data_IF_296594127971
#
_entry.id   IF_296594127971
#
_cell.length_a   1.000
_cell.length_b   1.000
_cell.length_c   1.000
_cell.angle_alpha   90.00
_cell.angle_beta   90.00
_cell.angle_gamma   90.00
#
_symmetry.space_group_name_H-M   'P 1'
#
loop_
_entity.id
_entity.type
_entity.pdbx_description
1 polymer ?
#
# COMPACT_ATOMS: atom_id res chain seq x y z
N UNK A 1 13.63 -4.85 22.54
CA UNK A 1 14.24 -3.22 22.44
C UNK A 1 13.39 -2.57 21.19
N UNK A 2 12.78 -1.24 22.07
CA UNK A 2 12.06 -0.48 21.25
C UNK A 2 13.20 0.87 20.51
N UNK A 3 13.07 1.28 18.88
CA UNK A 3 13.87 2.14 18.64
C UNK A 3 12.86 3.23 17.79
N UNK A 4 13.22 4.33 18.01
CA UNK A 4 11.95 5.83 17.66
C UNK A 4 13.15 6.24 17.06
N UNK A 5 13.00 6.24 15.52
CA UNK A 5 13.11 6.53 14.78
C UNK A 5 12.79 8.10 14.34
N UNK A 6 13.18 9.07 13.86
CA UNK A 6 12.72 10.24 13.72
C UNK A 6 13.04 11.00 12.57
N UNK A 7 12.32 11.22 11.61
CA UNK A 7 12.94 11.15 10.25
C UNK A 7 11.39 11.59 9.32
N UNK A 8 11.76 11.58 8.17
CA UNK A 8 10.88 11.21 7.66
C UNK A 8 10.12 9.89 6.44
N UNK A 9 9.38 9.45 7.44
CA UNK A 9 9.19 8.10 6.85
C UNK A 9 8.68 8.35 5.56
N UNK A 10 8.65 7.27 4.40
CA UNK A 10 8.05 7.12 3.03
C UNK A 10 6.54 6.80 3.37
N UNK A 11 5.29 7.33 3.37
CA UNK A 11 4.44 7.24 3.40
C UNK A 11 3.81 6.63 2.38
N UNK A 12 2.57 5.76 2.20
CA UNK A 12 1.76 5.44 1.56
C UNK A 12 0.52 5.32 1.95
N UNK A 13 -0.75 5.55 0.84
CA UNK A 13 -2.31 5.66 1.54
C UNK A 13 -2.63 4.00 0.49
N UNK A 14 -3.28 2.82 1.25
CA UNK A 14 -3.73 1.61 0.59
C UNK A 14 -4.93 1.48 1.25
N UNK A 15 -6.13 1.53 0.34
CA UNK A 15 -7.37 1.56 0.77
C UNK A 15 -7.96 2.37 1.97
N UNK A 16 -7.38 3.80 1.48
CA UNK A 16 -7.60 5.27 2.62
C UNK A 16 -6.81 4.79 4.03
N UNK A 17 -6.01 3.68 4.27
CA UNK A 17 -5.24 3.99 5.22
C UNK A 17 -3.68 3.97 5.02
N UNK A 18 -3.09 5.07 5.86
CA UNK A 18 -1.58 5.72 5.83
C UNK A 18 -0.79 4.43 6.54
N UNK A 19 0.37 3.95 5.49
CA UNK A 19 1.36 2.84 5.96
C UNK A 19 2.70 3.45 5.66
N UNK A 20 3.50 2.95 6.37
CA UNK A 20 5.16 2.96 6.55
C UNK A 20 5.59 1.60 6.22
N UNK A 21 7.08 1.64 5.37
CA UNK A 21 7.38 0.63 5.47
C UNK A 21 7.74 -0.13 6.42
N UNK A 22 7.44 -1.29 6.86
CA UNK A 22 7.83 -2.60 7.52
C UNK A 22 6.26 -2.94 8.10
N UNK A 23 4.96 -2.01 7.79
CA UNK A 23 3.86 -2.15 8.22
C UNK A 23 2.88 -3.48 7.81
N UNK A 24 2.50 -4.16 8.17
CA UNK A 24 1.48 -5.01 7.90
C UNK A 24 -0.09 -4.63 7.69
N UNK A 25 0.01 -4.78 6.56
CA UNK A 25 -2.06 -4.93 6.05
C UNK A 25 -2.79 -6.21 5.60
N UNK A 26 -3.63 -6.17 6.26
CA UNK A 26 -5.21 -7.31 5.65
C UNK A 26 -5.38 -6.95 3.99
N UNK A 27 -5.25 -7.27 3.28
CA UNK A 27 -6.32 -6.93 2.06
C UNK A 27 -7.29 -7.97 1.62
N UNK A 28 -8.18 -7.90 1.40
CA UNK A 28 -9.49 -8.93 0.97
C UNK A 28 -9.34 -8.87 -0.50
N UNK A 29 -9.40 -10.21 -0.96
CA UNK A 29 -9.55 -10.54 -2.70
C UNK A 29 -11.02 -10.67 -2.28
N UNK A 30 -11.40 -10.11 -4.11
CA UNK A 30 -12.60 -9.92 -4.45
C UNK A 30 -13.48 -11.74 -4.69
N UNK A 31 -12.26 -12.19 -5.12
CA UNK A 31 -12.38 -13.57 -5.59
C UNK A 31 -12.65 -15.26 -5.42
N UNK A 32 -12.21 -14.78 -3.77
CA UNK A 32 -12.49 -15.56 -2.46
C UNK A 32 -12.30 -14.89 -1.25
N UNK A 33 -12.81 -15.28 -0.03
CA UNK A 33 -13.60 -14.53 1.26
C UNK A 33 -12.00 -14.82 1.81
N UNK A 34 -10.92 -14.42 1.69
CA UNK A 34 -9.54 -14.77 1.86
C UNK A 34 -9.09 -13.50 2.30
N UNK A 35 -8.65 -13.36 3.39
CA UNK A 35 -8.23 -12.16 3.87
C UNK A 35 -6.66 -12.48 4.09
N UNK A 36 -5.55 -11.75 3.11
CA UNK A 36 -4.20 -12.07 3.25
C UNK A 36 -3.78 -10.81 3.65
N UNK A 37 -2.76 -11.19 4.45
CA UNK A 37 -1.68 -10.19 5.09
C UNK A 37 -0.60 -9.81 4.10
N UNK A 38 -0.55 -8.71 3.76
CA UNK A 38 0.98 -8.49 3.02
C UNK A 38 1.66 -7.42 3.82
N UNK A 39 3.55 -7.47 3.96
CA UNK A 39 3.86 -6.31 4.48
C UNK A 39 4.30 -5.36 3.26
N UNK A 40 4.75 -4.24 3.92
CA UNK A 40 5.45 -3.43 2.97
C UNK A 40 6.93 -3.41 3.10
N UNK A 41 7.32 -3.53 1.97
CA UNK A 41 8.88 -3.93 1.89
C UNK A 41 9.26 -2.64 1.88
N UNK A 42 8.68 -1.85 0.37
CA UNK A 42 9.75 -0.76 0.37
C UNK A 42 8.77 0.16 -0.32
N UNK A 43 8.72 1.25 -0.18
CA UNK A 43 7.92 2.46 -0.99
C UNK A 43 8.79 3.63 -1.42
N UNK A 44 8.53 3.81 -2.84
CA UNK A 44 9.89 4.46 -3.77
C UNK A 44 8.83 5.25 -4.70
N UNK A 45 9.58 6.35 -5.53
CA UNK A 45 9.08 6.72 -6.92
C UNK A 45 7.96 6.40 -7.31
N UNK A 46 6.61 6.29 -6.88
CA UNK A 46 5.24 6.07 -7.28
C UNK A 46 4.96 4.35 -7.26
N UNK A 47 6.00 4.00 -6.16
CA UNK A 47 5.45 2.26 -6.55
C UNK A 47 5.93 2.00 -4.78
N UNK A 48 4.93 0.58 -4.82
CA UNK A 48 4.72 -0.04 -3.63
C UNK A 48 5.22 -1.52 -3.70
N UNK A 49 6.01 -1.88 -3.34
CA UNK A 49 6.65 -2.92 -2.81
C UNK A 49 5.45 -3.89 -2.11
N UNK A 50 5.01 -5.54 -2.02
CA UNK A 50 3.85 -5.89 -1.04
C UNK A 50 4.80 -7.18 -0.87
N UNK A 51 4.80 -7.48 0.32
CA UNK A 51 4.85 -9.21 0.36
C UNK A 51 4.21 -10.28 1.11
N UNK A 52 3.84 -10.99 0.78
CA UNK A 52 2.91 -12.09 1.79
C UNK A 52 3.93 -12.95 2.67
N UNK A 53 5.14 -12.68 2.67
CA UNK A 53 6.56 -13.61 2.57
C UNK A 53 6.95 -14.97 1.77
N UNK A 54 5.90 -15.08 0.93
CA UNK A 54 6.41 -16.38 -0.35
C UNK A 54 6.77 -15.81 -1.34
N UNK A 55 5.95 -14.38 -1.78
CA UNK A 55 6.41 -13.52 -3.00
C UNK A 55 6.10 -12.16 -2.98
N UNK A 56 6.77 -11.31 -3.74
CA UNK A 56 7.26 -9.57 -3.70
C UNK A 56 6.15 -9.58 -4.89
N UNK A 57 5.31 -8.47 -5.06
CA UNK A 57 4.05 -8.13 -5.38
C UNK A 57 4.52 -6.78 -5.60
N UNK A 58 4.57 -5.96 -6.90
CA UNK A 58 5.08 -4.39 -7.23
C UNK A 58 3.73 -3.89 -7.57
N UNK A 59 3.13 -2.66 -6.89
CA UNK A 59 2.32 -2.08 -6.83
C UNK A 59 2.80 -0.43 -7.66
N UNK A 60 1.76 -0.17 -8.53
CA UNK A 60 2.15 1.43 -8.82
C UNK A 60 1.42 2.44 -8.54
N UNK A 61 1.14 3.63 -8.04
CA UNK A 61 0.72 4.65 -8.01
C UNK A 61 -0.48 4.55 -8.99
N UNK A 62 -1.27 4.12 -8.92
CA UNK A 62 -2.82 4.64 -10.36
C UNK A 62 -3.38 6.15 -9.72
N UNK A 63 -2.87 6.70 -10.23
CA UNK A 63 -3.76 8.31 -10.29
C UNK A 63 -5.17 7.89 -10.66
N UNK A 64 -6.23 7.77 -10.50
CA UNK A 64 -7.83 7.89 -10.54
C UNK A 64 -7.61 8.82 -11.52
N UNK A 65 -7.78 8.67 -12.84
CA UNK A 65 -8.10 9.96 -13.93
C UNK A 65 -9.15 10.81 -13.26
N UNK A 66 -9.08 11.61 -13.18
CA UNK A 66 -10.28 12.79 -12.96
C UNK A 66 -11.57 12.46 -13.16
N UNK A 67 -12.46 12.15 -12.83
CA UNK A 67 -13.98 11.73 -13.48
C UNK A 67 -14.63 13.73 -13.48
N UNK A 68 -13.91 13.81 -15.31
CA UNK A 68 -14.77 14.79 -15.87
C UNK A 68 -15.92 14.85 -15.32
N UNK A 69 -16.48 16.42 -15.09
CA UNK A 69 -17.61 16.85 -14.47
C UNK A 69 -18.57 16.87 -15.96
N UNK A 70 -19.45 16.06 -15.93
CA UNK A 70 -20.35 16.12 -16.34
C UNK A 70 -20.78 17.48 -16.58
N UNK A 71 -20.78 18.39 -18.02
CA UNK A 71 -21.43 20.13 -17.89
C UNK A 71 -22.88 20.34 -18.39
N UNK A 72 -23.62 19.59 -17.47
CA UNK A 72 -25.11 20.45 -17.58
C UNK A 72 -25.78 21.65 -17.95
#
# INVERSE_FOLDING_TARGET
MSAIALGHPRLAVINGRSVAEGDSITVHTPSRAVAVTLRVVKIADGRIDLTDGTQVITTRLSVPAPTQPERH
#
